data_IF_974546613045
#
_entry.id   IF_974546613045
#
_cell.length_a   1.000
_cell.length_b   1.000
_cell.length_c   1.000
_cell.angle_alpha   90.00
_cell.angle_beta   90.00
_cell.angle_gamma   90.00
#
_symmetry.space_group_name_H-M   'P 1'
#
loop_
_entity.id
_entity.type
_entity.pdbx_description
1 polymer ?
#
# COMPACT_ATOMS: atom_id res chain seq x y z
N UNK A 1 16.51 -11.76 5.51
CA UNK A 1 17.39 -10.71 4.36
C UNK A 1 16.63 -9.71 4.05
N UNK A 2 15.27 -8.64 4.49
CA UNK A 2 15.72 -7.38 5.11
C UNK A 2 16.42 -6.63 4.33
N UNK A 3 16.07 -6.29 3.14
CA UNK A 3 16.74 -5.15 2.30
C UNK A 3 15.63 -4.49 1.47
N UNK A 4 14.10 -5.02 1.06
CA UNK A 4 13.56 -4.95 0.12
C UNK A 4 12.51 -3.37 0.72
N UNK A 5 13.02 -2.25 -0.06
CA UNK A 5 12.09 -1.44 -0.33
C UNK A 5 12.35 -0.45 -1.00
N UNK A 6 13.88 0.86 -0.30
CA UNK A 6 14.21 1.77 -0.52
C UNK A 6 15.05 1.86 -1.77
N UNK A 7 15.43 0.77 -2.18
CA UNK A 7 16.32 0.32 -3.26
C UNK A 7 15.45 -0.13 -4.91
N UNK A 8 14.40 -0.50 -4.89
CA UNK A 8 13.90 -0.21 -6.05
C UNK A 8 13.24 0.44 -6.94
N UNK A 9 12.52 1.57 -6.36
CA UNK A 9 12.59 2.87 -6.92
C UNK A 9 13.68 3.87 -7.24
N UNK A 10 14.85 3.66 -5.92
CA UNK A 10 15.72 4.82 -5.58
C UNK A 10 14.92 6.19 -5.91
N UNK A 11 13.56 5.72 -5.49
CA UNK A 11 12.88 7.59 -5.11
C UNK A 11 13.08 8.00 -3.46
N UNK A 12 12.92 8.94 -3.64
CA UNK A 12 12.62 9.39 -2.25
C UNK A 12 11.09 9.69 -1.86
N UNK A 13 10.60 9.55 -0.81
CA UNK A 13 9.03 9.26 -0.35
C UNK A 13 8.73 11.05 -1.08
N UNK A 14 9.28 11.83 -1.36
CA UNK A 14 8.54 13.18 -2.10
C UNK A 14 8.85 12.80 -3.63
N UNK A 15 9.19 12.04 -4.16
CA UNK A 15 9.80 12.04 -5.54
C UNK A 15 8.28 10.63 -6.12
N UNK A 16 7.75 9.79 -5.13
CA UNK A 16 6.90 9.13 -6.04
C UNK A 16 5.31 9.70 -5.96
N UNK A 17 5.46 9.09 -7.41
CA UNK A 17 4.71 9.77 -8.07
C UNK A 17 3.01 8.57 -8.01
N UNK A 18 2.08 9.03 -8.45
CA UNK A 18 0.71 8.04 -8.45
C UNK A 18 0.95 6.65 -9.17
N UNK A 19 1.21 6.64 -10.38
CA UNK A 19 2.17 5.12 -11.43
C UNK A 19 2.94 4.21 -10.46
N UNK A 20 3.47 4.33 -9.81
CA UNK A 20 4.26 4.15 -8.75
C UNK A 20 3.65 2.99 -7.95
N UNK A 21 2.45 3.46 -7.29
CA UNK A 21 1.49 3.02 -6.47
C UNK A 21 0.72 2.32 -6.83
N UNK A 22 0.72 0.89 -7.32
CA UNK A 22 1.02 -0.46 -7.73
C UNK A 22 0.41 -1.46 -6.15
N UNK A 23 -0.25 -2.23 -6.52
CA UNK A 23 -0.63 -3.23 -5.39
C UNK A 23 0.33 -4.14 -5.04
N UNK A 24 1.74 -4.24 -6.05
CA UNK A 24 2.93 -5.22 -5.32
C UNK A 24 3.64 -3.99 -3.98
N UNK A 25 4.09 -2.85 -4.59
CA UNK A 25 4.18 -1.99 -3.92
C UNK A 25 4.02 -1.77 -2.50
N UNK A 26 2.32 -1.29 -2.27
CA UNK A 26 1.38 -1.58 -1.12
C UNK A 26 1.87 -2.88 -0.49
N UNK A 27 1.63 -3.67 -0.96
CA UNK A 27 1.68 -4.98 -0.75
C UNK A 27 3.39 -5.31 0.48
N UNK A 28 4.29 -5.38 -0.17
CA UNK A 28 5.96 -5.00 0.39
C UNK A 28 5.53 -3.96 1.10
N UNK A 29 5.13 -2.44 0.96
CA UNK A 29 5.24 -1.83 2.05
C UNK A 29 4.59 -2.28 3.52
N UNK A 30 3.40 -2.84 3.27
CA UNK A 30 2.66 -3.47 4.46
C UNK A 30 3.10 -4.14 5.44
N UNK A 31 4.44 -5.39 4.29
CA UNK A 31 4.78 -6.23 4.97
C UNK A 31 5.97 -6.14 6.04
N UNK A 32 6.65 -5.26 4.99
CA UNK A 32 8.10 -4.10 5.55
C UNK A 32 7.79 -3.48 7.01
N UNK A 33 6.30 -3.07 7.13
CA UNK A 33 5.78 -2.35 8.43
C UNK A 33 5.75 -3.58 9.44
N UNK A 34 5.13 -4.76 9.51
CA UNK A 34 4.86 -6.05 10.27
C UNK A 34 6.40 -6.34 10.44
N UNK A 35 7.10 -6.69 9.33
CA UNK A 35 8.61 -6.95 9.90
C UNK A 35 9.68 -6.32 10.62
N UNK A 36 9.40 -5.07 10.10
CA UNK A 36 10.85 -4.32 10.59
C UNK A 36 10.36 -3.69 12.03
N UNK A 37 9.03 -2.98 11.64
CA UNK A 37 8.64 -2.08 12.79
C UNK A 37 7.56 -3.03 13.91
N UNK A 38 7.43 -4.02 13.57
CA UNK A 38 6.74 -4.84 14.79
C UNK A 38 5.53 -4.18 14.54
N UNK A 39 4.62 -3.82 13.44
CA UNK A 39 3.37 -3.41 13.63
C UNK A 39 2.18 -4.17 13.67
N UNK A 40 1.13 -4.69 14.45
CA UNK A 40 0.29 -5.74 14.34
C UNK A 40 -0.74 -5.21 13.00
N UNK A 41 -1.13 -6.43 12.87
CA UNK A 41 -2.55 -6.82 11.66
C UNK A 41 -3.28 -5.51 11.50
N UNK A 42 -3.62 -5.56 13.00
CA UNK A 42 -4.94 -4.46 13.28
C UNK A 42 -4.27 -2.94 12.73
N UNK A 43 -2.80 -2.73 13.01
CA UNK A 43 -2.40 -1.15 12.77
C UNK A 43 -2.40 -1.59 11.07
N UNK A 44 -1.69 -2.58 9.97
CA UNK A 44 -1.34 -2.79 9.07
C UNK A 44 -3.06 -2.89 8.23
N UNK A 45 -3.64 -3.03 8.86
CA UNK A 45 -5.06 -2.79 8.17
C UNK A 45 -5.46 -1.82 7.71
N UNK A 46 -5.27 -0.35 9.19
CA UNK A 46 -5.61 0.86 9.19
C UNK A 46 -4.89 1.43 7.85
N UNK A 47 -3.62 1.29 8.18
CA UNK A 47 -2.66 1.54 6.59
C UNK A 47 -3.34 1.58 5.49
N UNK A 48 -3.93 0.04 4.95
CA UNK A 48 -4.04 -0.72 3.59
C UNK A 48 -5.62 0.46 4.13
N UNK A 49 -6.36 0.65 5.04
CA UNK A 49 -7.67 1.39 5.06
C UNK A 49 -7.64 2.90 3.88
N UNK A 50 -6.73 3.48 4.93
CA UNK A 50 -6.17 4.96 4.47
C UNK A 50 -5.75 4.90 2.90
N UNK A 51 -5.11 3.84 2.56
CA UNK A 51 -4.24 3.73 0.90
C UNK A 51 -5.22 3.28 0.32
N UNK A 52 -6.66 2.11 0.43
CA UNK A 52 -7.67 2.26 -0.50
C UNK A 52 -8.58 3.69 -0.58
N UNK A 53 -9.42 4.40 0.67
CA UNK A 53 -9.27 5.51 0.73
C UNK A 53 -8.99 6.55 -0.29
N UNK A 54 -7.61 6.68 -0.35
CA UNK A 54 -7.05 7.25 -1.36
C UNK A 54 -7.14 7.01 -2.64
N UNK A 55 -6.86 5.81 -3.16
CA UNK A 55 -7.18 5.21 -4.64
C UNK A 55 -8.79 4.99 -4.72
N UNK A 56 -9.75 5.07 -4.04
CA UNK A 56 -10.76 5.26 -4.38
C UNK A 56 -10.97 7.04 -5.02
N UNK A 57 -10.63 8.07 -4.38
CA UNK A 57 -10.38 9.64 -4.69
C UNK A 57 -9.42 9.22 -6.45
N UNK A 58 -8.70 8.56 -6.03
CA UNK A 58 -7.91 8.81 -7.62
C UNK A 58 -8.78 8.06 -9.03
N UNK A 59 -9.42 7.18 -8.51
CA UNK A 59 -10.13 6.51 -9.59
C UNK A 59 -11.06 7.23 -10.17
N UNK A 60 -11.34 8.65 -9.25
CA UNK A 60 -12.74 9.42 -10.09
C UNK A 60 -12.09 10.83 -10.76
N UNK A 61 -10.54 10.97 -10.40
CA UNK A 61 -9.77 12.07 -10.76
C UNK A 61 -8.69 11.65 -11.76
N UNK A 62 -8.22 10.36 -12.19
CA UNK A 62 -7.18 9.88 -13.36
C UNK A 62 -7.70 8.75 -13.65
N UNK A 63 -8.55 8.74 -14.61
CA UNK A 63 -9.06 7.83 -15.62
C UNK A 63 -7.79 6.87 -15.97
N UNK A 64 -6.63 7.40 -15.98
CA UNK A 64 -5.46 6.46 -16.83
C UNK A 64 -5.35 5.39 -15.26
N UNK A 65 -5.39 5.72 -14.35
CA UNK A 65 -5.18 4.75 -12.70
C UNK A 65 -5.95 3.80 -12.53
N UNK A 66 -7.31 3.57 -13.18
CA UNK A 66 -8.40 3.34 -13.17
C UNK A 66 -7.98 1.58 -12.70
N UNK A 67 -7.47 0.96 -13.61
CA UNK A 67 -6.61 -0.32 -13.42
C UNK A 67 -5.88 -0.53 -12.28
N UNK A 68 -4.95 0.57 -11.61
CA UNK A 68 -4.08 0.43 -10.40
C UNK A 68 -5.00 0.86 -9.83
N UNK A 69 -5.77 1.60 -9.55
CA UNK A 69 -7.02 1.91 -8.33
C UNK A 69 -7.82 0.73 -8.31
N UNK A 70 -8.23 -0.34 -9.20
CA UNK A 70 -8.81 -1.28 -8.66
C UNK A 70 -7.80 -2.45 -8.38
N UNK A 71 -6.82 -2.76 -9.04
CA UNK A 71 -5.54 -3.81 -8.02
C UNK A 71 -5.64 -3.29 -6.69
N UNK A 72 -5.42 -2.31 -6.34
CA UNK A 72 -4.89 -2.02 -5.08
C UNK A 72 -6.37 -1.98 -3.98
N UNK A 73 -7.71 -1.58 -4.38
CA UNK A 73 -8.54 -1.87 -3.56
C UNK A 73 -9.11 -3.47 -3.40
N UNK A 74 -8.45 -4.53 -4.43
CA UNK A 74 -8.60 -5.52 -3.97
C UNK A 74 -8.05 -6.45 -2.99
N UNK A 75 -6.99 -5.63 -2.46
CA UNK A 75 -5.57 -6.12 -1.38
C UNK A 75 -6.48 -6.57 0.03
N UNK A 76 -6.75 -8.22 0.32
CA UNK A 76 -7.28 -7.98 1.25
C UNK A 76 -6.71 -7.55 2.80
N UNK A 77 -7.69 -7.52 3.39
CA UNK A 77 -7.06 -7.35 5.47
C UNK A 77 -6.71 -8.26 5.48
N UNK A 78 -5.91 -8.40 6.30
CA UNK A 78 -5.44 -9.74 7.43
C UNK A 78 -6.52 -9.93 8.30
N UNK A 79 -6.71 -10.94 8.57
CA UNK A 79 -7.71 -11.43 9.72
C UNK A 79 -7.14 -11.06 11.15
N UNK A 80 -8.13 -10.15 11.59
CA UNK A 80 -7.58 -9.65 13.11
C UNK A 80 -8.23 -10.74 14.26
N UNK A 81 -7.79 -11.27 15.17
CA UNK A 81 -8.97 -11.97 15.95
C UNK A 81 -9.56 -10.34 16.53
N UNK A 82 -10.79 -10.19 16.85
CA UNK A 82 -12.06 -9.20 16.84
C UNK A 82 -11.78 -9.24 18.04
N UNK A 83 -12.12 -8.34 19.34
CA UNK A 83 -12.12 -8.22 20.36
C UNK A 83 -13.30 -8.81 20.60
#
# INVERSE_FOLDING_TARGET
TLFIDSQRLRLTPSALCLEHLNASLIMDFLAHLEAERGNSARTRNARLAALKSFMKFVEYRVPSSLEQSRQVLAIPTKKTDLP
#
